data_IF_491427379101
#
_entry.id   IF_491427379101
#
_cell.length_a   1.000
_cell.length_b   1.000
_cell.length_c   1.000
_cell.angle_alpha   90.00
_cell.angle_beta   90.00
_cell.angle_gamma   90.00
#
_symmetry.space_group_name_H-M   'P 1'
#
loop_
_entity.id
_entity.type
_entity.pdbx_description
1 polymer ?
#
# COMPACT_ATOMS: atom_id res chain seq x y z
N UNK A 1 -33.67 16.88 40.71
CA UNK A 1 -33.08 18.64 40.32
C UNK A 1 -31.87 18.79 40.21
N UNK A 2 -31.16 19.58 39.64
CA UNK A 2 -29.61 19.32 39.63
C UNK A 2 -28.99 19.75 40.89
N UNK A 3 -27.53 18.82 40.73
CA UNK A 3 -26.99 19.25 41.99
C UNK A 3 -26.48 20.61 42.23
N UNK A 4 -26.56 21.26 41.34
CA UNK A 4 -25.15 22.47 41.60
C UNK A 4 -26.69 23.66 40.63
N UNK A 5 -26.69 24.81 41.17
CA UNK A 5 -27.58 26.33 40.58
C UNK A 5 -26.02 26.28 39.32
N UNK A 6 -27.13 27.02 38.08
CA UNK A 6 -26.41 27.31 36.88
C UNK A 6 -25.54 28.77 37.36
N UNK A 7 -24.75 28.29 36.40
CA UNK A 7 -23.85 30.20 36.76
C UNK A 7 -23.88 30.63 36.09
N UNK A 8 -24.40 32.28 36.04
CA UNK A 8 -24.77 33.07 35.05
C UNK A 8 -23.91 33.88 34.42
N UNK A 9 -22.46 33.51 34.82
CA UNK A 9 -21.84 33.88 33.80
C UNK A 9 -20.94 33.38 32.68
N UNK A 10 -21.37 31.51 33.01
CA UNK A 10 -21.20 30.94 32.24
C UNK A 10 -22.16 29.73 32.20
N UNK A 11 -22.84 30.14 31.05
CA UNK A 11 -24.23 29.29 30.98
C UNK A 11 -23.64 27.72 30.05
N UNK A 12 -24.20 27.13 30.42
CA UNK A 12 -23.87 26.13 29.32
C UNK A 12 -23.53 25.73 27.91
N UNK A 13 -22.89 25.48 27.31
CA UNK A 13 -22.89 26.01 25.77
C UNK A 13 -24.10 24.60 25.11
N UNK A 14 -24.95 25.22 24.57
CA UNK A 14 -25.65 24.40 24.52
C UNK A 14 -26.06 25.02 22.63
N UNK A 15 -25.96 24.49 21.62
CA UNK A 15 -25.98 24.41 20.49
C UNK A 15 -26.77 23.39 19.40
N UNK A 16 -27.25 23.76 18.50
CA UNK A 16 -27.79 22.69 17.51
C UNK A 16 -27.12 22.75 16.21
N UNK A 17 -26.59 21.65 15.99
CA UNK A 17 -26.00 21.37 14.63
C UNK A 17 -26.78 20.91 13.87
N UNK A 18 -27.27 21.21 12.82
CA UNK A 18 -28.03 20.39 11.59
C UNK A 18 -27.06 20.41 10.61
N UNK A 19 -26.52 19.19 10.11
CA UNK A 19 -25.59 18.68 9.37
C UNK A 19 -26.64 18.30 7.97
N UNK A 20 -26.71 18.93 6.39
CA UNK A 20 -27.35 18.80 5.53
C UNK A 20 -25.77 17.69 4.81
N UNK A 21 -25.67 16.34 5.17
CA UNK A 21 -24.48 15.49 4.61
C UNK A 21 -24.97 14.78 2.79
N UNK A 22 -24.46 15.62 2.21
CA UNK A 22 -24.66 14.66 1.33
C UNK A 22 -23.26 14.32 1.15
N UNK A 23 -23.45 13.08 0.71
CA UNK A 23 -22.13 11.83 0.48
C UNK A 23 -21.91 11.80 -0.99
N UNK A 24 -20.83 13.04 -1.31
CA UNK A 24 -20.07 13.15 -2.66
C UNK A 24 -19.09 11.77 -2.99
N UNK A 25 -18.60 11.18 -2.01
CA UNK A 25 -17.62 10.14 -2.54
C UNK A 25 -17.47 9.01 -0.80
N UNK A 26 -17.26 7.88 -1.17
CA UNK A 26 -16.72 6.65 -0.19
C UNK A 26 -15.07 7.18 -0.37
N UNK A 27 -14.95 7.65 1.13
CA UNK A 27 -13.30 7.03 1.27
C UNK A 27 -13.02 5.34 1.57
N UNK A 28 -12.18 5.22 0.13
CA UNK A 28 -12.45 3.85 -0.21
C UNK A 28 -10.28 3.64 0.43
N UNK A 29 -10.47 2.75 0.84
CA UNK A 29 -8.77 2.26 0.60
C UNK A 29 -8.17 2.03 -0.59
N UNK A 30 -7.32 2.62 -1.30
CA UNK A 30 -6.93 2.17 -2.87
C UNK A 30 -5.80 0.60 -2.34
N UNK A 31 -6.49 -0.20 -2.86
CA UNK A 31 -5.63 -1.87 -2.70
C UNK A 31 -4.53 -1.53 -3.32
N UNK A 32 -3.29 -1.44 -2.61
CA UNK A 32 -2.44 -1.45 -3.11
C UNK A 32 -1.20 -3.29 -3.29
N UNK A 33 -1.42 -3.43 -4.60
CA UNK A 33 -0.30 -4.98 -4.97
C UNK A 33 0.45 -4.35 -5.00
N UNK A 34 1.42 -5.05 -4.47
CA UNK A 34 2.89 -5.71 -4.23
C UNK A 34 3.09 -6.99 -4.20
N UNK A 35 4.36 -7.22 -4.83
CA UNK A 35 5.36 -8.23 -4.61
C UNK A 35 5.27 -8.62 -3.48
N UNK A 36 5.07 -9.80 -3.26
CA UNK A 36 5.05 -10.92 -1.92
C UNK A 36 6.53 -11.73 -2.35
N UNK A 37 7.89 -11.43 -1.99
CA UNK A 37 8.62 -12.01 -1.95
C UNK A 37 9.31 -13.20 -1.05
N UNK A 38 8.38 -12.92 0.51
CA UNK A 38 8.22 -14.08 1.45
C UNK A 38 7.65 -15.20 0.84
N UNK A 39 6.74 -14.95 -0.40
CA UNK A 39 6.38 -16.29 -1.17
C UNK A 39 6.82 -16.10 -2.52
N UNK A 40 7.81 -16.04 -3.01
CA UNK A 40 8.52 -15.76 -4.26
C UNK A 40 9.14 -17.20 -4.22
N UNK A 41 9.12 -17.98 -5.11
CA UNK A 41 9.45 -19.11 -5.74
C UNK A 41 10.94 -19.12 -6.25
N UNK A 42 11.73 -19.15 -5.23
CA UNK A 42 13.14 -18.73 -5.30
C UNK A 42 14.25 -19.89 -5.88
N UNK A 43 13.72 -21.01 -5.72
CA UNK A 43 14.49 -22.41 -6.25
C UNK A 43 14.21 -21.91 -8.02
N UNK A 44 12.63 -21.87 -8.80
CA UNK A 44 12.43 -21.19 -10.58
C UNK A 44 13.23 -20.32 -10.49
N UNK A 45 13.43 -19.26 -9.80
CA UNK A 45 14.34 -17.78 -10.23
C UNK A 45 15.49 -18.25 -10.13
N UNK A 46 16.27 -18.82 -9.11
CA UNK A 46 17.58 -19.05 -9.31
C UNK A 46 17.79 -20.22 -11.32
N UNK A 47 17.29 -20.80 -10.85
CA UNK A 47 17.18 -21.86 -12.44
C UNK A 47 17.40 -20.77 -13.34
N UNK A 48 15.83 -19.92 -13.59
CA UNK A 48 15.79 -18.90 -14.71
C UNK A 48 17.04 -18.09 -14.91
N UNK A 49 17.79 -17.65 -13.45
CA UNK A 49 19.23 -16.48 -13.53
C UNK A 49 19.96 -17.69 -13.82
N UNK A 50 20.05 -18.91 -13.70
CA UNK A 50 21.24 -19.34 -14.03
C UNK A 50 21.55 -19.97 -15.67
N UNK A 51 19.92 -20.35 -15.90
CA UNK A 51 19.74 -20.03 -17.75
C UNK A 51 20.00 -19.40 -18.38
N UNK A 52 20.29 -18.42 -18.58
CA UNK A 52 20.63 -16.70 -18.90
C UNK A 52 21.82 -16.59 -19.27
N UNK A 53 21.99 -16.68 -20.78
CA UNK A 53 23.14 -16.19 -21.01
C UNK A 53 23.56 -14.63 -20.73
N UNK A 54 24.36 -14.77 -20.04
CA UNK A 54 24.44 -12.64 -19.62
C UNK A 54 25.37 -12.69 -20.37
N UNK A 55 26.37 -13.10 -21.53
CA UNK A 55 27.57 -13.00 -22.11
C UNK A 55 26.83 -12.14 -23.65
N UNK A 56 25.69 -13.09 -23.64
CA UNK A 56 25.50 -12.68 -25.17
C UNK A 56 24.41 -11.21 -24.95
N UNK A 57 23.90 -11.08 -23.56
CA UNK A 57 22.91 -10.03 -23.24
C UNK A 57 23.32 -8.95 -23.04
N UNK A 58 24.77 -8.88 -22.41
CA UNK A 58 25.60 -7.73 -21.80
C UNK A 58 26.71 -7.21 -22.71
N UNK A 59 27.81 -8.33 -23.47
CA UNK A 59 28.86 -7.95 -23.62
C UNK A 59 29.34 -6.88 -24.51
N UNK A 60 27.97 -7.01 -25.51
CA UNK A 60 27.97 -6.14 -26.72
C UNK A 60 27.25 -4.75 -27.01
N UNK A 61 27.25 -4.55 -25.62
CA UNK A 61 26.03 -3.86 -25.41
C UNK A 61 26.67 -2.23 -25.10
N UNK A 62 26.37 -0.64 -24.96
CA UNK A 62 26.29 0.23 -24.26
C UNK A 62 26.39 -0.10 -22.93
N UNK A 63 26.72 0.63 -22.11
CA UNK A 63 26.13 0.32 -20.48
C UNK A 63 24.97 0.61 -20.52
N UNK A 64 24.58 1.79 -20.70
CA UNK A 64 23.08 2.07 -20.68
C UNK A 64 22.64 0.98 -20.96
N UNK A 65 21.86 0.85 -22.42
CA UNK A 65 21.32 -0.48 -22.99
C UNK A 65 21.93 -1.59 -22.61
N UNK A 66 23.15 -2.03 -21.57
CA UNK A 66 22.94 -3.05 -21.00
C UNK A 66 22.53 -3.60 -19.43
N UNK A 67 22.45 -2.04 -19.11
CA UNK A 67 21.57 -1.98 -17.89
C UNK A 67 20.36 -1.96 -18.09
N UNK A 68 19.39 -1.29 -19.15
CA UNK A 68 17.80 -1.45 -19.34
C UNK A 68 18.04 -2.92 -19.90
N UNK A 69 18.56 -3.60 -20.56
CA UNK A 69 18.44 -5.14 -20.30
C UNK A 69 18.31 -5.87 -19.55
N UNK A 70 19.02 -5.93 -18.81
CA UNK A 70 19.39 -6.21 -17.55
C UNK A 70 18.30 -6.18 -16.50
N UNK A 71 17.61 -5.09 -16.08
CA UNK A 71 16.39 -4.51 -15.36
C UNK A 71 14.99 -5.68 -16.09
N UNK A 72 14.60 -5.19 -17.48
CA UNK A 72 13.86 -5.71 -18.18
C UNK A 72 14.08 -7.47 -17.73
N UNK A 73 15.02 -8.20 -18.03
CA UNK A 73 14.95 -9.37 -17.78
C UNK A 73 14.82 -9.67 -16.56
N UNK A 74 15.51 -8.78 -14.92
CA UNK A 74 15.04 -9.63 -13.63
C UNK A 74 13.71 -8.71 -13.42
N UNK A 75 13.27 -7.96 -14.15
CA UNK A 75 11.55 -7.50 -14.01
C UNK A 75 10.52 -8.67 -14.57
N UNK A 76 11.00 -9.62 -15.31
CA UNK A 76 10.29 -10.54 -16.26
C UNK A 76 10.56 -11.63 -15.31
N UNK A 77 11.55 -11.93 -14.63
CA UNK A 77 11.67 -12.90 -13.63
C UNK A 77 10.71 -12.65 -12.39
N UNK A 78 10.78 -11.75 -12.28
CA UNK A 78 9.80 -11.57 -10.84
C UNK A 78 8.57 -11.09 -10.86
N UNK A 79 7.72 -10.69 -11.96
CA UNK A 79 6.77 -10.72 -12.46
C UNK A 79 6.12 -12.33 -12.66
N UNK A 80 7.21 -13.41 -12.98
CA UNK A 80 7.06 -14.40 -13.23
C UNK A 80 6.70 -15.03 -12.21
N UNK A 81 7.34 -14.92 -11.47
CA UNK A 81 7.85 -16.15 -10.26
C UNK A 81 7.02 -15.64 -8.55
N UNK A 82 7.19 -14.00 -8.34
CA UNK A 82 6.68 -13.60 -7.33
C UNK A 82 5.47 -13.48 -7.52
N UNK A 83 4.94 -13.73 -6.44
CA UNK A 83 2.96 -13.53 -6.39
C UNK A 83 2.85 -12.30 -6.06
N UNK A 84 2.24 -11.41 -6.50
CA UNK A 84 1.32 -10.37 -6.17
C UNK A 84 0.31 -10.36 -5.01
N UNK A 85 0.78 -9.55 -3.83
CA UNK A 85 -0.32 -9.38 -2.99
C UNK A 85 -1.03 -8.53 -2.60
N UNK A 86 -2.56 -8.45 -2.23
CA UNK A 86 -2.92 -7.23 -2.21
C UNK A 86 -3.21 -7.16 -0.46
N UNK A 87 -2.92 -5.38 -0.10
CA UNK A 87 -3.32 -5.18 1.40
C UNK A 87 -4.34 -5.55 1.69
N UNK A 88 -4.69 -6.28 2.61
CA UNK A 88 -5.99 -6.75 3.71
C UNK A 88 -6.67 -5.41 3.86
N UNK A 89 -8.00 -5.32 3.81
CA UNK A 89 -9.02 -4.54 4.15
C UNK A 89 -8.67 -4.48 6.14
N UNK A 90 -8.94 -3.31 6.31
CA UNK A 90 -8.88 -2.92 7.78
C UNK A 90 -10.36 -3.46 8.77
N UNK A 91 -10.97 -3.80 9.57
CA UNK A 91 -11.29 -3.23 10.56
C UNK A 91 -11.89 -1.84 10.66
N UNK A 92 -10.30 -1.25 10.50
CA UNK A 92 -10.45 0.09 11.12
C UNK A 92 -11.06 1.41 9.85
N UNK A 93 -11.59 2.42 10.13
CA UNK A 93 -11.93 3.15 9.15
C UNK A 93 -10.61 4.22 8.48
N UNK A 94 -10.79 4.29 7.03
CA UNK A 94 -9.83 4.96 6.09
C UNK A 94 -9.14 5.70 7.32
N UNK A 95 -9.60 6.97 7.86
CA UNK A 95 -9.11 7.97 8.67
C UNK A 95 -8.47 7.70 10.00
N UNK A 96 -8.63 6.25 10.10
CA UNK A 96 -8.39 5.79 11.15
C UNK A 96 -6.49 5.34 11.25
N UNK A 97 -5.61 6.48 12.09
CA UNK A 97 -4.22 6.16 12.66
C UNK A 97 -4.20 4.44 12.99
N UNK A 98 -2.61 3.41 12.49
CA UNK A 98 -2.26 2.71 13.10
C UNK A 98 -2.00 2.72 14.43
N UNK A 99 -1.44 4.29 14.78
CA UNK A 99 -0.87 4.31 16.36
C UNK A 99 -2.13 4.50 17.48
N UNK A 100 -3.45 4.11 16.73
CA UNK A 100 -4.21 4.52 17.69
C UNK A 100 -5.07 2.77 17.64
N UNK A 101 -4.46 1.77 17.30
CA UNK A 101 -4.82 0.43 17.16
C UNK A 101 -4.22 0.01 18.36
N UNK A 102 -4.98 -0.86 19.08
CA UNK A 102 -4.44 -1.03 20.28
C UNK A 102 -4.31 -3.20 19.94
#
# INVERSE_FOLDING_TARGET
VPLLKLDDYHPAFSTTLTIDIKIISKMTRKSLTKYNYRKADYENINRALTEIDWNSLLVNLPAEEALDNFYEVIYSIIREHIPQSQSKNSHFPIWFSKSLIH
#
